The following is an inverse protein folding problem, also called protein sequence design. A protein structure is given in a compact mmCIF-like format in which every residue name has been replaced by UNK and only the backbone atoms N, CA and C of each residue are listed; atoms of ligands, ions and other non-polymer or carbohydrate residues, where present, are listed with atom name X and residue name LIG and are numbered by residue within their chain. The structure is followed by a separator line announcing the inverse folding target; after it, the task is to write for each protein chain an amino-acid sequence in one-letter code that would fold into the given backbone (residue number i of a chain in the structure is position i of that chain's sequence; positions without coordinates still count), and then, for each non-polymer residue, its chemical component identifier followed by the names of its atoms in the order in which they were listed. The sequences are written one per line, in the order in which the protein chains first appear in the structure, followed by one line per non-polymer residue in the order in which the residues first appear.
data_IF_809464870058
#
_entry.id   IF_809464870058
#
_cell.length_a   1.000
_cell.length_b   1.000
_cell.length_c   1.000
_cell.angle_alpha   90.00
_cell.angle_beta   90.00
_cell.angle_gamma   90.00
#
_symmetry.space_group_name_H-M   'P 1'
#
loop_
_entity.id
_entity.type
_entity.pdbx_description
1 polymer ?
#
# COMPACT_ATOMS: atom_id res chain seq x y z
N UNK A 1 18.28 4.94 15.66
CA UNK A 1 18.18 2.99 15.37
C UNK A 1 16.53 2.19 15.17
N UNK A 2 15.81 3.40 14.72
CA UNK A 2 13.99 2.37 14.41
C UNK A 2 14.53 2.49 13.22
N UNK A 3 14.55 3.68 12.15
CA UNK A 3 14.31 3.12 10.98
C UNK A 3 15.05 1.65 10.29
N UNK A 4 16.06 1.51 10.72
CA UNK A 4 16.88 0.15 10.59
C UNK A 4 16.23 -1.02 11.20
N UNK A 5 15.47 -0.81 12.26
CA UNK A 5 15.02 -2.01 12.39
C UNK A 5 13.44 -1.83 11.88
N UNK A 6 12.65 -1.00 11.06
CA UNK A 6 11.87 -1.11 10.86
C UNK A 6 11.77 -1.26 9.35
N UNK A 7 13.31 -0.99 8.64
CA UNK A 7 13.25 -1.38 7.36
C UNK A 7 12.55 -2.31 6.51
N UNK A 8 12.52 -3.38 7.35
CA UNK A 8 12.45 -4.84 6.28
C UNK A 8 10.88 -4.52 6.29
N UNK A 9 9.93 -3.84 7.14
CA UNK A 9 8.34 -3.90 7.45
C UNK A 9 8.13 -2.43 6.44
N UNK A 10 9.11 -1.97 6.22
CA UNK A 10 8.73 -0.64 5.35
C UNK A 10 8.54 -1.35 3.61
N UNK A 11 9.54 -1.89 3.87
CA UNK A 11 9.81 -2.22 2.36
C UNK A 11 8.47 -3.57 1.72
N UNK A 12 8.57 -4.32 2.68
CA UNK A 12 7.32 -5.18 2.70
C UNK A 12 6.37 -4.56 2.57
N UNK A 13 5.71 -3.07 2.63
CA UNK A 13 4.73 -2.57 2.10
C UNK A 13 5.04 -1.99 0.98
N UNK A 14 6.47 -1.61 0.35
CA UNK A 14 6.01 -1.21 -0.83
C UNK A 14 6.37 -2.59 -1.92
N UNK A 15 6.49 -3.42 -1.61
CA UNK A 15 7.02 -4.59 -2.36
C UNK A 15 5.16 -5.12 -2.43
N UNK A 16 4.29 -4.96 -1.62
CA UNK A 16 3.06 -5.46 -1.69
C UNK A 16 2.41 -4.71 -2.18
N UNK A 17 2.66 -3.55 -2.49
CA UNK A 17 1.76 -1.86 -3.54
C UNK A 17 2.45 -2.57 -4.92
N UNK A 18 3.59 -2.93 -4.89
CA UNK A 18 3.77 -3.43 -6.41
C UNK A 18 3.60 -4.76 -6.75
N UNK A 19 3.33 -5.27 -5.86
CA UNK A 19 2.54 -6.58 -6.27
C UNK A 19 0.75 -6.53 -6.99
N UNK A 20 0.33 -5.97 -5.80
CA UNK A 20 -0.70 -5.38 -6.18
C UNK A 20 -1.04 -4.45 -7.59
N UNK A 21 -0.35 -3.40 -8.29
CA UNK A 21 -0.14 -2.79 -9.03
C UNK A 21 0.27 -3.57 -10.11
N UNK A 22 0.97 -4.40 -9.99
CA UNK A 22 1.31 -5.63 -11.19
C UNK A 22 0.57 -6.59 -11.59
N UNK A 23 -0.52 -7.14 -10.60
CA UNK A 23 -1.50 -7.65 -10.53
C UNK A 23 -2.93 -6.85 -11.24
N UNK A 24 -3.00 -5.70 -11.14
CA UNK A 24 -4.24 -4.40 -11.29
C UNK A 24 -3.43 -4.91 -12.78
N UNK A 25 -2.39 -4.32 -12.91
CA UNK A 25 -2.33 -3.82 -15.00
C UNK A 25 -2.55 -5.35 -15.81
N UNK A 26 -2.24 -6.43 -15.26
CA UNK A 26 -2.75 -7.53 -15.84
C UNK A 26 -4.21 -7.87 -16.19
N UNK A 27 -4.89 -7.38 -15.15
CA UNK A 27 -6.61 -7.26 -15.84
C UNK A 27 -6.86 -8.60 -14.98
N UNK A 28 -5.93 -9.27 -13.93
CA UNK A 28 -6.44 -10.75 -13.12
C UNK A 28 -7.21 -9.66 -11.94
N UNK A 29 -8.17 -9.72 -11.91
CA UNK A 29 -8.68 -9.26 -10.43
C UNK A 29 -8.88 -11.16 -9.35
N UNK A 30 -8.42 -12.22 -9.96
CA UNK A 30 -7.96 -13.31 -8.77
C UNK A 30 -6.94 -12.65 -8.15
N UNK A 31 -5.83 -12.75 -8.85
CA UNK A 31 -4.21 -12.57 -8.55
C UNK A 31 -4.56 -11.10 -8.04
N UNK A 32 -5.39 -10.02 -8.24
CA UNK A 32 -5.53 -9.03 -7.35
C UNK A 32 -5.64 -8.88 -6.26
N UNK A 33 -7.36 -9.82 -6.07
CA UNK A 33 -7.13 -9.93 -4.61
C UNK A 33 -6.25 -10.74 -3.81
N UNK A 34 -5.88 -11.79 -4.37
CA UNK A 34 -4.66 -12.52 -3.55
C UNK A 34 -3.73 -11.66 -3.07
N UNK A 35 -2.87 -10.75 -4.13
CA UNK A 35 -2.11 -9.46 -3.48
C UNK A 35 -2.52 -9.15 -2.83
N UNK A 36 -3.55 -8.31 -2.90
CA UNK A 36 -4.30 -7.98 -1.43
C UNK A 36 -4.28 -8.78 0.11
N UNK A 37 -4.87 -9.75 -0.35
CA UNK A 37 -4.75 -10.40 1.10
C UNK A 37 -3.41 -10.44 1.45
N UNK A 38 -2.26 -10.76 0.90
CA UNK A 38 -0.66 -10.43 1.03
C UNK A 38 -0.35 -9.52 1.71
N UNK A 39 -1.18 -8.34 0.84
CA UNK A 39 -0.71 -6.87 1.50
C UNK A 39 -0.89 -6.83 3.19
N UNK A 40 -2.23 -7.28 3.50
CA UNK A 40 -2.95 -7.05 4.67
C UNK A 40 -1.16 -7.43 6.06
N UNK A 41 -0.71 -8.42 5.67
CA UNK A 41 0.27 -9.11 6.25
C UNK A 41 1.16 -7.41 6.66
N UNK A 42 1.97 -7.15 5.27
CA UNK A 42 2.92 -6.36 5.07
C UNK A 42 2.81 -4.96 5.90
N UNK A 43 1.08 -4.73 5.77
CA UNK A 43 0.63 -3.37 6.76
C UNK A 43 0.32 -3.64 8.01
N UNK A 44 -0.04 -5.18 8.43
CA UNK A 44 0.30 -5.10 9.55
C UNK A 44 1.32 -5.19 10.58
N UNK A 45 2.36 -6.05 9.70
CA UNK A 45 4.02 -5.76 10.17
C UNK A 45 4.36 -4.47 10.53
N UNK A 46 4.29 -3.44 9.75
CA UNK A 46 5.26 -2.34 9.69
C UNK A 46 3.96 -1.52 10.79
N UNK A 47 2.68 -1.76 11.12
CA UNK A 47 2.13 -1.00 12.23
C UNK A 47 2.20 -1.41 13.52
N UNK A 48 3.12 -2.44 13.60
CA UNK A 48 3.45 -3.33 15.00
C UNK A 48 5.08 -2.33 14.91
N UNK A 49 5.47 -1.84 14.55
CA UNK A 49 6.68 -1.21 14.23
C UNK A 49 6.40 0.41 14.65
N UNK A 50 5.44 0.97 14.68
CA UNK A 50 5.04 2.07 14.76
C UNK A 50 4.78 2.09 16.87
N UNK A 51 5.11 3.69 17.17
CA UNK A 51 5.14 4.44 16.67
C UNK A 51 6.97 5.13 16.30
N UNK A 52 7.15 6.18 14.91
CA UNK A 52 8.12 6.59 14.79
C UNK A 52 8.94 7.28 16.00
N UNK A 53 9.99 7.44 16.40
CA UNK A 53 10.65 8.61 16.69
C UNK A 53 10.45 10.23 16.37
N UNK A 54 10.23 9.94 15.02
CA UNK A 54 10.05 11.48 14.14
C UNK A 54 8.86 11.55 13.82
N UNK A 55 7.81 12.56 14.32
CA UNK A 55 6.45 12.93 14.70
C UNK A 55 5.61 12.81 13.14
N UNK A 56 6.60 13.75 12.26
CA UNK A 56 6.04 13.52 10.72
C UNK A 56 6.40 12.44 10.19
N UNK A 57 6.94 11.74 10.21
CA UNK A 57 7.46 10.31 9.56
C UNK A 57 5.82 8.94 10.27
N UNK A 58 5.88 9.85 11.89
CA UNK A 58 4.84 8.79 12.50
C UNK A 58 3.33 8.64 11.72
N UNK A 59 2.87 10.34 11.68
CA UNK A 59 1.65 10.64 11.40
C UNK A 59 1.55 10.45 10.21
N UNK A 60 2.95 10.22 9.09
CA UNK A 60 2.48 9.61 7.68
C UNK A 60 2.25 8.56 7.50
N UNK A 61 2.90 7.62 8.02
CA UNK A 61 2.83 6.29 8.48
C UNK A 61 1.39 6.01 8.88
N UNK A 62 1.44 6.48 9.93
CA UNK A 62 -0.20 6.49 10.23
C UNK A 62 -1.17 6.49 8.68
N UNK A 63 -1.39 7.39 8.53
CA UNK A 63 -1.99 7.97 7.04
C UNK A 63 -2.11 6.91 6.30
N UNK A 64 -0.77 6.25 6.15
CA UNK A 64 -0.45 5.04 4.89
C UNK A 64 -1.60 4.16 5.27
N UNK A 65 -1.21 3.42 6.68
CA UNK A 65 -1.43 2.07 6.99
C UNK A 65 -3.14 2.28 6.88
N UNK A 66 -3.40 3.26 7.78
CA UNK A 66 -5.47 3.65 8.17
C UNK A 66 -5.75 3.61 6.65
N UNK A 67 -5.31 4.32 5.59
CA UNK A 67 -6.05 3.87 4.09
C UNK A 67 -5.57 2.36 3.45
N UNK A 68 -4.72 1.65 3.69
CA UNK A 68 -4.58 0.28 3.22
C UNK A 68 -5.52 -0.74 4.31
N UNK A 69 -5.29 -0.20 5.53
CA UNK A 69 -6.42 -0.87 6.68
C UNK A 69 -7.96 -0.85 5.92
N UNK A 70 -8.31 -0.25 5.69
CA UNK A 70 -9.80 0.62 4.86
C UNK A 70 -9.68 -0.83 3.43
N UNK A 71 -8.85 0.14 2.60
CA UNK A 71 -8.79 -0.40 1.09
C UNK A 71 -8.47 -1.69 1.12
N UNK A 72 -7.66 -2.75 1.65
CA UNK A 72 -7.22 -3.64 1.77
C UNK A 72 -8.71 -4.81 1.97
N UNK A 73 -9.83 -5.03 2.66
CA UNK A 73 -10.80 -5.69 2.62
C UNK A 73 -11.77 -5.36 1.30
N UNK A 74 -11.70 -3.94 1.10
CA UNK A 74 -12.91 -4.32 -0.16
C UNK A 74 -11.88 -4.59 -1.18
N UNK A 75 -10.94 -4.60 -1.43
CA UNK A 75 -10.22 -5.42 -2.64
C UNK A 75 -10.26 -6.68 -2.67
N UNK A 76 -10.03 -7.41 -1.91
CA UNK A 76 -9.89 -8.97 -1.15
C UNK A 76 -11.68 -8.91 -1.80
N UNK A 77 -12.38 -8.82 -0.99
CA UNK A 77 -14.34 -8.93 -1.19
C UNK A 77 -14.36 -8.80 -2.67
N UNK A 78 -13.98 -7.29 -3.26
CA UNK A 78 -14.70 -7.05 -4.49
C UNK A 78 -13.12 -8.07 -6.00
N UNK A 79 -12.58 -8.86 -4.99
CA UNK A 79 -11.77 -9.18 -6.09
C UNK A 79 -12.43 -10.99 -6.03
N UNK A 80 -13.07 -11.55 -5.17
CA UNK A 80 -13.77 -12.47 -4.35
C UNK A 80 -15.25 -12.88 -5.37
N UNK A 81 -16.03 -11.30 -5.17
CA UNK A 81 -17.08 -11.09 -5.65
C UNK A 81 -17.24 -10.53 -7.12
N UNK A 82 -16.11 -10.16 -7.62
CA UNK A 82 -16.00 -9.21 -8.86
C UNK A 82 -17.18 -8.35 -8.81
N UNK A 83 -16.96 -7.43 -7.61
CA UNK A 83 -17.62 -6.06 -7.20
C UNK A 83 -17.09 -5.18 -7.69
N UNK A 84 -17.25 -4.15 -8.81
CA UNK A 84 -16.23 -3.13 -9.65
C UNK A 84 -16.79 -2.24 -8.49
N UNK A 85 -17.61 -1.68 -7.81
CA UNK A 85 -17.28 -0.72 -6.65
C UNK A 85 -16.86 -0.92 -5.75
N UNK A 86 -16.81 -2.03 -5.14
CA UNK A 86 -16.00 -2.50 -4.13
C UNK A 86 -14.88 -2.16 -4.55
N UNK A 87 -14.12 -2.85 -5.80
CA UNK A 87 -12.75 -2.48 -6.71
C UNK A 87 -12.72 -1.09 -6.33
N UNK A 88 -13.43 -0.49 -7.14
CA UNK A 88 -13.10 1.08 -7.13
C UNK A 88 -13.50 1.68 -5.45
N UNK A 89 -14.00 1.41 -4.59
CA UNK A 89 -13.45 2.12 -3.35
C UNK A 89 -12.12 1.44 -2.89
N UNK A 90 -11.75 0.26 -3.01
CA UNK A 90 -10.76 -0.09 -3.12
C UNK A 90 -9.30 0.50 -3.60
N UNK A 91 -9.32 0.73 -4.58
CA UNK A 91 -8.01 1.52 -5.50
C UNK A 91 -8.17 3.03 -5.25
N UNK A 92 -9.03 3.83 -4.38
CA UNK A 92 -9.42 4.98 -4.44
C UNK A 92 -9.03 4.68 -2.99
N UNK A 93 -8.79 4.20 -1.68
CA UNK A 93 -8.29 3.89 -0.53
C UNK A 93 -6.62 3.79 -0.54
N UNK A 94 -6.36 2.75 -1.63
CA UNK A 94 -5.05 2.41 -1.87
C UNK A 94 -3.93 3.27 -2.51
N UNK A 95 -4.66 3.56 -3.38
CA UNK A 95 -3.97 4.63 -3.73
C UNK A 95 -3.96 6.17 -2.80
N UNK A 96 -4.80 6.21 -2.38
CA UNK A 96 -4.47 7.20 -1.04
C UNK A 96 -3.14 6.78 0.07
N UNK A 97 -2.92 5.51 0.42
CA UNK A 97 -2.11 4.93 1.23
C UNK A 97 -0.92 4.83 0.54
N UNK A 98 -0.73 4.64 -0.91
CA UNK A 98 0.54 4.61 -1.51
C UNK A 98 0.94 6.25 -1.84
N UNK A 99 0.20 7.25 -1.84
CA UNK A 99 0.26 8.81 -1.67
C UNK A 99 1.22 9.33 0.25
N UNK A 100 0.67 8.69 0.88
CA UNK A 100 1.29 8.76 1.75
C UNK A 100 2.71 8.15 2.05
N UNK A 101 2.38 6.73 1.65
CA UNK A 101 3.68 6.10 2.02
C UNK A 101 4.87 6.38 1.19
N UNK A 102 4.69 6.96 -0.24
CA UNK A 102 5.73 8.07 -0.86
C UNK A 102 6.01 8.94 -0.21
N UNK A 103 4.89 9.58 0.47
CA UNK A 103 5.38 11.07 1.20
C UNK A 103 6.79 10.58 2.40
N UNK A 104 6.16 9.49 3.14
CA UNK A 104 6.97 8.87 4.44
C UNK A 104 8.38 8.20 3.55
N UNK A 105 8.45 8.05 2.53
CA UNK A 105 10.02 7.52 2.44
C UNK A 105 10.57 8.73 1.62
N UNK A 106 10.17 9.98 1.25
CA UNK A 106 10.71 10.61 0.86
C UNK A 106 11.50 11.74 2.56
N UNK A 107 10.57 11.22 3.71
CA UNK A 107 10.65 12.05 4.84
C UNK A 107 12.19 11.30 4.94
N UNK A 108 12.18 10.07 5.13
CA UNK A 108 13.20 9.23 5.45
C UNK A 108 14.66 9.49 4.24
N UNK A 109 14.33 10.27 3.73
CA UNK A 109 15.69 10.60 2.20
C UNK A 109 15.93 8.91 1.27
N UNK A 110 14.67 8.50 1.00
CA UNK A 110 14.54 7.09 -0.09
C UNK A 110 13.66 7.59 -0.68
N UNK A 111 13.98 8.36 -1.93
CA UNK A 111 13.44 8.43 -3.02
C UNK A 111 12.26 7.16 -3.35
N UNK A 112 11.20 7.54 -3.74
CA UNK A 112 10.26 6.11 -4.02
C UNK A 112 10.82 6.15 -5.46
N UNK A 113 10.82 4.87 -5.76
CA UNK A 113 11.13 4.34 -7.39
C UNK A 113 9.78 5.19 -8.25
N UNK A 114 10.06 6.05 -9.21
CA UNK A 114 9.11 6.89 -10.19
C UNK A 114 8.19 6.05 -10.12
N UNK A 115 7.04 6.58 -10.73
CA UNK A 115 5.97 6.11 -11.15
C UNK A 115 6.01 5.13 -12.78
N UNK A 116 6.18 3.91 -12.69
CA UNK A 116 6.23 3.56 -14.10
C UNK A 116 4.90 4.25 -14.77
N UNK A 117 5.36 5.27 -15.48
CA UNK A 117 4.53 6.40 -16.47
C UNK A 117 4.09 5.56 -17.47
N UNK A 118 3.18 4.14 -16.99
CA UNK A 118 1.93 3.86 -17.89
C UNK A 118 0.72 4.20 -16.98
N UNK A 119 0.12 5.01 -17.23
CA UNK A 119 -1.33 4.86 -17.48
C UNK A 119 -1.75 6.63 -16.70
N UNK A 120 -1.26 7.49 -18.02
CA UNK A 120 -2.06 8.65 -18.67
C UNK A 120 -2.22 8.27 -19.81
N UNK A 121 -3.71 7.70 -20.56
CA UNK A 121 -4.42 7.30 -21.81
C UNK A 121 -4.41 5.71 -21.01
N UNK A 122 -5.85 5.59 -20.74
CA UNK A 122 -7.09 5.69 -21.35
C UNK A 122 -7.90 5.05 -20.32
#
# INVERSE_FOLDING_TARGET
MWLTRSQGSIDGVVAAREGIAAAAARQDVAATGAACQAATGAVADLHRQLPSPEQTLNSTLQYALGSYEIGLPYCVSGAKTYDAEALMRAAAYITRGDIFMRMALDITGREPSPPDVVSLIV
#
